data_IF_494222679790
#
_entry.id   IF_494222679790
#
_cell.length_a   1.000
_cell.length_b   1.000
_cell.length_c   1.000
_cell.angle_alpha   90.00
_cell.angle_beta   90.00
_cell.angle_gamma   90.00
#
_symmetry.space_group_name_H-M   'P 1'
#
loop_
_entity.id
_entity.type
_entity.pdbx_description
1 polymer ?
#
# COMPACT_ATOMS: atom_id res chain seq x y z
N UNK A 1 -26.10 -27.15 42.80
CA UNK A 1 -25.60 -26.18 42.25
C UNK A 1 -24.03 -26.59 41.95
N UNK A 2 -23.60 -26.94 40.52
CA UNK A 2 -22.28 -27.17 40.33
C UNK A 2 -21.52 -25.87 39.61
N UNK A 3 -20.73 -25.56 40.04
CA UNK A 3 -19.79 -24.02 38.56
C UNK A 3 -19.02 -25.18 38.00
N UNK A 4 -19.49 -25.35 36.77
CA UNK A 4 -18.91 -25.49 35.34
C UNK A 4 -17.55 -24.99 35.07
N UNK A 5 -15.98 -25.49 35.50
CA UNK A 5 -15.32 -24.97 34.83
C UNK A 5 -14.99 -24.18 34.11
N UNK A 6 -14.84 -23.13 33.33
CA UNK A 6 -14.54 -22.80 31.60
C UNK A 6 -13.23 -22.96 31.61
N UNK A 7 -12.96 -24.30 30.64
CA UNK A 7 -11.47 -24.46 30.22
C UNK A 7 -10.69 -23.45 29.74
N UNK A 8 -9.58 -23.02 29.99
CA UNK A 8 -8.76 -21.94 29.58
C UNK A 8 -7.94 -22.66 28.34
N UNK A 9 -8.81 -22.06 27.30
CA UNK A 9 -8.33 -22.28 26.11
C UNK A 9 -6.63 -22.01 26.03
N UNK A 10 -6.06 -22.97 25.64
CA UNK A 10 -4.42 -22.72 25.14
C UNK A 10 -4.55 -21.08 24.11
N UNK A 11 -4.13 -19.74 24.66
CA UNK A 11 -3.54 -19.22 23.48
C UNK A 11 -2.70 -19.69 22.90
N UNK A 12 -2.83 -19.84 21.57
CA UNK A 12 -2.43 -20.22 20.63
C UNK A 12 -1.01 -19.65 20.69
N UNK A 13 0.42 -20.00 20.05
CA UNK A 13 1.95 -19.17 19.74
C UNK A 13 1.51 -18.25 18.60
N UNK A 14 1.87 -16.97 18.90
CA UNK A 14 1.95 -16.19 18.05
C UNK A 14 2.17 -16.39 17.11
N UNK A 15 2.12 -16.29 15.97
CA UNK A 15 2.78 -16.52 14.29
C UNK A 15 3.83 -15.19 14.70
N UNK A 16 4.77 -15.57 14.09
CA UNK A 16 6.33 -14.58 14.18
C UNK A 16 5.82 -13.57 13.37
N UNK A 17 5.98 -12.39 13.60
CA UNK A 17 5.77 -11.18 12.58
C UNK A 17 6.23 -11.64 11.34
N UNK A 18 7.77 -11.49 11.21
CA UNK A 18 8.14 -12.17 10.29
C UNK A 18 7.56 -13.32 8.72
N UNK A 19 6.53 -13.86 9.43
CA UNK A 19 5.60 -15.30 8.73
C UNK A 19 4.72 -14.57 8.44
N UNK A 20 4.03 -12.85 9.09
CA UNK A 20 2.73 -12.68 8.51
C UNK A 20 2.53 -12.21 7.41
N UNK A 21 3.85 -11.75 6.58
CA UNK A 21 3.44 -10.83 4.96
C UNK A 21 4.49 -11.85 4.23
N UNK A 22 3.27 -12.03 3.15
CA UNK A 22 3.40 -12.18 1.98
C UNK A 22 4.66 -11.80 1.28
N UNK A 23 5.73 -11.80 1.06
CA UNK A 23 7.20 -10.92 0.45
C UNK A 23 7.41 -11.35 -1.24
N UNK A 24 6.96 -10.55 -2.22
CA UNK A 24 7.88 -10.47 -3.37
C UNK A 24 8.93 -9.85 -3.51
N UNK A 25 10.31 -10.50 -4.10
CA UNK A 25 11.44 -9.99 -4.53
C UNK A 25 11.85 -10.00 -5.83
N UNK A 26 12.07 -8.42 -6.00
CA UNK A 26 12.42 -8.35 -7.62
C UNK A 26 13.77 -8.07 -7.69
N UNK A 27 14.33 -8.15 -8.84
CA UNK A 27 15.83 -7.66 -8.55
C UNK A 27 16.66 -8.93 -8.65
N UNK A 28 18.48 -8.20 -8.76
CA UNK A 28 19.17 -8.64 -7.67
C UNK A 28 19.26 -9.41 -6.39
N UNK A 29 19.50 -10.65 -6.44
CA UNK A 29 20.04 -11.17 -4.76
C UNK A 29 20.60 -10.82 -4.16
N UNK A 30 20.62 -9.69 -3.83
CA UNK A 30 21.43 -8.31 -2.85
C UNK A 30 20.38 -8.10 -1.88
N UNK A 31 21.20 -7.49 -0.56
CA UNK A 31 20.11 -6.97 0.25
C UNK A 31 19.21 -6.01 -0.69
N UNK A 32 18.11 -6.08 -0.06
CA UNK A 32 16.87 -4.39 -0.55
C UNK A 32 17.26 -3.44 -0.79
N UNK A 33 17.20 -3.04 -1.54
CA UNK A 33 17.65 -1.32 -1.94
C UNK A 33 16.04 -0.37 -1.69
N UNK A 34 15.13 -1.04 -1.97
CA UNK A 34 13.75 -0.45 -1.96
C UNK A 34 12.55 -1.30 -1.26
N UNK A 35 11.92 -0.66 -0.79
CA UNK A 35 10.42 -1.55 -0.23
C UNK A 35 9.27 -1.19 -0.73
N UNK A 36 8.70 -1.65 -1.34
CA UNK A 36 7.59 -1.61 -2.33
C UNK A 36 6.34 -1.65 -1.71
N UNK A 37 5.13 -0.58 -1.16
CA UNK A 37 4.32 -0.58 -0.64
C UNK A 37 2.95 -0.37 -1.15
N UNK A 38 2.19 -1.62 -1.59
CA UNK A 38 0.49 -0.96 -2.35
C UNK A 38 -0.58 -0.33 -1.55
N UNK A 39 -1.51 0.02 -2.46
CA UNK A 39 -2.35 1.10 -1.72
C UNK A 39 -3.81 0.16 -1.47
N UNK A 40 -4.66 0.56 -0.98
CA UNK A 40 -5.71 -0.50 -0.73
C UNK A 40 -6.44 -1.31 -1.87
N UNK A 41 -6.59 -2.52 -1.29
CA UNK A 41 -7.26 -3.31 -2.59
C UNK A 41 -6.39 -3.64 -3.17
N UNK A 42 -5.19 -3.70 -3.14
CA UNK A 42 -3.91 -3.98 -4.10
C UNK A 42 -3.21 -5.33 -3.06
N UNK A 43 -1.75 -5.30 -3.61
CA UNK A 43 -0.64 -6.86 -3.53
C UNK A 43 0.68 -6.09 -4.37
N UNK A 44 1.49 -7.30 -3.53
CA UNK A 44 3.25 -7.02 -3.77
C UNK A 44 3.39 -7.03 -5.22
N UNK A 45 2.36 -8.31 -5.96
CA UNK A 45 2.86 -8.43 -7.80
C UNK A 45 2.56 -7.09 -8.30
N UNK A 46 1.86 -6.27 -8.50
CA UNK A 46 1.35 -4.82 -9.07
C UNK A 46 2.98 -4.45 -9.06
N UNK A 47 3.95 -4.18 -8.66
CA UNK A 47 5.40 -3.74 -8.85
C UNK A 47 6.15 -4.79 -9.64
N UNK A 48 5.91 -5.81 -10.49
CA UNK A 48 6.57 -6.81 -10.92
C UNK A 48 6.89 -6.17 -12.23
N UNK A 49 5.97 -5.65 -13.03
CA UNK A 49 6.53 -4.88 -14.36
C UNK A 49 7.21 -3.35 -14.50
N UNK A 50 7.19 -2.66 -12.93
CA UNK A 50 8.19 -1.45 -12.10
C UNK A 50 9.26 -2.38 -12.26
N UNK A 51 9.28 -3.23 -11.45
CA UNK A 51 10.93 -3.70 -11.46
C UNK A 51 11.45 -4.65 -11.87
N UNK A 52 10.52 -5.50 -12.44
CA UNK A 52 10.72 -6.14 -13.81
C UNK A 52 11.75 -5.83 -15.28
N UNK A 53 10.79 -4.64 -15.18
CA UNK A 53 11.18 -3.91 -17.04
C UNK A 53 12.13 -2.57 -16.76
N UNK A 54 11.84 -1.44 -15.64
CA UNK A 54 11.89 -0.28 -15.09
C UNK A 54 13.19 -0.28 -14.46
N UNK A 55 13.44 -0.93 -13.39
CA UNK A 55 14.58 -1.08 -12.33
C UNK A 55 14.52 -2.19 -12.42
N UNK A 56 15.68 -3.09 -13.24
CA UNK A 56 15.93 -4.48 -12.99
C UNK A 56 17.27 -4.82 -12.08
N UNK A 57 17.64 -3.28 -12.36
CA UNK A 57 18.95 -3.58 -11.34
C UNK A 57 18.58 -3.35 -10.12
N UNK A 58 17.33 -3.41 -9.44
CA UNK A 58 17.04 -2.57 -8.10
C UNK A 58 16.45 -3.15 -7.15
N UNK A 59 17.04 -4.38 -6.40
CA UNK A 59 16.75 -5.08 -5.73
C UNK A 59 15.67 -4.90 -4.39
N UNK A 60 14.26 -5.53 -4.64
CA UNK A 60 13.20 -4.92 -3.74
C UNK A 60 12.51 -5.73 -3.04
N UNK A 61 11.67 -5.54 -1.87
CA UNK A 61 10.50 -6.17 -1.36
C UNK A 61 9.50 -5.55 -1.63
N UNK A 62 8.59 -6.32 -2.40
CA UNK A 62 7.02 -5.76 -2.38
C UNK A 62 6.44 -6.92 -1.10
N UNK A 63 5.65 -6.59 -0.27
CA UNK A 63 5.02 -7.44 0.51
C UNK A 63 3.38 -7.00 0.08
N UNK A 64 2.79 -8.17 0.35
CA UNK A 64 0.81 -8.23 0.30
C UNK A 64 1.03 -7.46 1.99
N UNK A 65 0.41 -6.37 1.82
CA UNK A 65 -0.16 -5.99 3.44
C UNK A 65 -0.90 -6.91 4.46
N UNK A 66 -1.26 -6.45 5.36
CA UNK A 66 -2.17 -7.38 6.23
C UNK A 66 -3.40 -6.93 5.77
N UNK A 67 -4.16 -8.36 5.92
CA UNK A 67 -5.63 -8.07 5.29
C UNK A 67 -5.78 -8.40 3.61
N UNK A 68 -4.50 -8.27 2.95
CA UNK A 68 -4.52 -8.49 1.40
C UNK A 68 -3.92 -9.43 1.02
N UNK A 69 -3.93 -10.19 -0.33
CA UNK A 69 -3.47 -10.43 -0.62
C UNK A 69 -3.24 -11.93 -0.41
N UNK A 70 -1.72 -12.84 -0.59
CA UNK A 70 -1.33 -13.95 0.86
C UNK A 70 -0.91 -13.87 1.74
N UNK A 71 -0.92 -12.33 2.77
CA UNK A 71 -0.41 -12.01 3.75
C UNK A 71 -1.62 -12.32 4.79
N UNK A 72 -1.77 -12.48 6.32
CA UNK A 72 -2.66 -12.50 7.23
C UNK A 72 -3.49 -11.66 7.19
N UNK A 73 -4.73 -12.17 7.13
CA UNK A 73 -6.13 -11.33 7.54
C UNK A 73 -6.53 -11.29 9.02
N UNK A 74 -5.59 -11.51 9.87
CA UNK A 74 -5.98 -11.69 11.32
C UNK A 74 -6.19 -10.29 11.42
N UNK A 75 -6.82 -10.03 12.56
CA UNK A 75 -6.71 -8.26 13.56
C UNK A 75 -5.41 -8.49 14.16
N UNK A 76 -4.87 -7.20 14.48
CA UNK A 76 -5.75 -6.10 14.60
C UNK A 76 -5.34 -5.44 12.81
N UNK A 77 -6.16 -4.54 12.52
CA UNK A 77 -6.21 -4.09 11.16
C UNK A 77 -6.30 -2.75 11.52
N UNK A 78 -4.91 -2.21 11.33
CA UNK A 78 -3.94 -0.95 11.92
C UNK A 78 -3.12 -0.42 10.88
N UNK A 79 -2.65 1.02 10.65
CA UNK A 79 -1.26 1.61 10.09
C UNK A 79 -0.46 0.96 10.94
N UNK A 80 -0.37 0.91 12.34
CA UNK A 80 0.47 0.48 12.83
C UNK A 80 0.93 -1.42 13.32
N UNK A 81 0.00 -2.40 13.02
CA UNK A 81 0.05 -3.59 12.97
C UNK A 81 1.46 -3.95 11.61
N UNK A 82 0.72 -3.16 10.31
CA UNK A 82 1.49 -3.18 9.11
C UNK A 82 3.24 -2.39 9.38
N UNK A 83 2.83 -0.98 9.79
CA UNK A 83 4.16 -0.52 9.95
C UNK A 83 5.07 -1.50 11.08
N UNK A 84 4.65 -2.48 12.00
CA UNK A 84 5.57 -3.30 12.59
C UNK A 84 5.52 -4.16 11.96
N UNK A 85 5.00 -5.15 11.23
CA UNK A 85 4.96 -6.11 10.41
C UNK A 85 6.41 -5.87 9.02
N UNK A 86 6.28 -4.13 8.51
CA UNK A 86 7.10 -4.09 8.00
C UNK A 86 8.95 -3.97 8.56
N UNK A 87 8.70 -3.35 9.16
CA UNK A 87 9.45 -3.35 9.99
C UNK A 87 10.64 -4.32 10.55
N UNK A 88 9.89 -5.47 11.04
CA UNK A 88 10.13 -6.68 11.20
C UNK A 88 10.74 -7.03 9.61
N UNK A 89 10.17 -7.10 8.61
CA UNK A 89 10.71 -7.79 7.49
C UNK A 89 11.93 -6.70 7.06
N UNK A 90 12.04 -5.74 7.37
CA UNK A 90 13.16 -4.51 6.99
C UNK A 90 14.49 -5.09 8.12
N UNK A 91 14.09 -5.43 9.76
CA UNK A 91 15.10 -6.19 10.51
C UNK A 91 15.84 -7.21 9.78
N UNK A 92 14.54 -8.61 9.56
CA UNK A 92 15.24 -9.07 9.48
C UNK A 92 15.87 -9.86 7.73
N UNK A 93 15.82 -8.51 6.69
CA UNK A 93 16.69 -8.51 5.50
C UNK A 93 17.98 -7.88 6.33
N UNK A 94 18.66 -7.85 7.48
CA UNK A 94 19.75 -6.89 8.11
C UNK A 94 19.57 -5.44 8.16
N UNK A 95 18.34 -4.89 8.56
CA UNK A 95 18.11 -3.37 9.11
C UNK A 95 18.31 -2.36 8.15
N UNK A 96 19.00 -2.86 7.37
CA UNK A 96 20.02 -1.50 5.92
C UNK A 96 18.88 -0.47 5.98
N UNK A 97 18.90 0.86 5.77
CA UNK A 97 17.82 1.67 5.75
C UNK A 97 17.65 1.66 3.69
N UNK A 98 16.51 1.15 3.33
CA UNK A 98 15.76 1.54 2.17
C UNK A 98 15.32 2.77 1.40
N UNK A 99 15.01 2.79 0.61
CA UNK A 99 13.85 3.90 -0.08
C UNK A 99 12.35 2.62 -0.16
N UNK A 100 11.30 3.68 0.80
CA UNK A 100 10.16 3.42 1.14
C UNK A 100 9.07 3.58 -0.29
N UNK A 101 8.74 3.04 -1.14
CA UNK A 101 7.73 3.30 -2.32
C UNK A 101 6.19 3.09 -1.52
N UNK A 102 5.53 4.45 -1.99
CA UNK A 102 4.16 3.88 -1.16
C UNK A 102 2.98 4.53 -2.06
N UNK A 103 2.14 3.72 -2.75
CA UNK A 103 1.24 4.21 -3.77
C UNK A 103 0.36 4.50 -2.52
N UNK A 104 -1.26 5.65 -2.61
CA UNK A 104 -2.31 5.67 -2.14
C UNK A 104 -2.21 4.93 -0.33
N UNK A 105 -3.12 4.20 -0.02
CA UNK A 105 -3.09 3.56 1.29
C UNK A 105 -1.48 3.09 1.71
N UNK A 106 -0.59 2.75 1.17
CA UNK A 106 0.98 2.44 1.03
C UNK A 106 1.50 3.70 1.63
N UNK A 107 1.13 5.14 0.77
CA UNK A 107 1.64 6.18 1.25
C UNK A 107 1.47 6.62 2.33
N UNK A 108 0.28 6.67 2.85
CA UNK A 108 0.06 6.57 4.73
C UNK A 108 0.71 5.37 5.31
N UNK A 109 1.00 4.19 4.94
CA UNK A 109 2.12 3.18 5.70
C UNK A 109 3.39 3.92 5.33
N UNK A 110 3.76 3.97 4.65
CA UNK A 110 5.33 4.23 3.76
C UNK A 110 5.71 5.79 5.26
N UNK A 111 5.12 6.56 5.64
CA UNK A 111 4.81 7.73 6.16
C UNK A 111 4.84 7.85 7.94
N UNK A 112 4.33 6.95 8.28
CA UNK A 112 4.10 6.18 9.35
C UNK A 112 5.35 5.13 9.88
N UNK A 113 5.98 4.41 8.96
CA UNK A 113 6.99 3.63 9.12
C UNK A 113 8.33 4.75 9.25
N UNK A 114 8.36 5.97 8.40
CA UNK A 114 9.50 6.68 8.82
C UNK A 114 9.56 7.47 9.63
N UNK A 115 8.04 7.95 10.02
CA UNK A 115 8.31 8.66 11.52
C UNK A 115 8.35 7.30 12.59
N UNK A 116 8.14 6.03 12.47
CA UNK A 116 8.38 4.99 13.65
C UNK A 116 9.59 4.71 13.63
N UNK A 117 10.33 4.51 12.54
CA UNK A 117 11.26 4.06 12.30
C UNK A 117 11.90 4.14 11.27
N UNK A 118 12.97 5.69 11.69
CA UNK A 118 13.57 6.76 10.58
C UNK A 118 15.08 6.08 10.83
N UNK A 119 15.54 5.14 10.87
CA UNK A 119 16.96 4.02 10.91
C UNK A 119 16.66 3.03 9.73
N UNK A 120 15.08 3.17 9.90
CA UNK A 120 14.73 2.15 8.11
C UNK A 120 14.58 3.01 7.04
N UNK A 121 14.55 4.11 6.77
CA UNK A 121 14.00 4.75 5.39
C UNK A 121 15.32 5.61 5.15
N UNK A 122 15.84 5.16 4.22
CA UNK A 122 16.73 6.69 3.61
C UNK A 122 16.17 7.31 2.91
N UNK A 123 14.46 7.28 2.47
CA UNK A 123 14.35 8.16 1.15
C UNK A 123 12.67 7.60 1.17
N UNK A 124 11.32 8.45 0.74
CA UNK A 124 10.36 8.37 0.51
C UNK A 124 9.77 8.73 -1.13
N UNK A 125 9.16 7.64 -1.36
CA UNK A 125 8.52 7.95 -2.87
C UNK A 125 6.86 7.61 -2.76
N UNK A 126 6.41 9.06 -2.39
CA UNK A 126 4.76 8.91 -2.38
C UNK A 126 4.13 8.86 -3.51
N UNK A 127 3.43 8.13 -4.13
CA UNK A 127 2.90 8.14 -5.50
C UNK A 127 1.51 8.22 -5.01
N UNK A 128 0.80 9.40 -5.42
CA UNK A 128 -0.43 10.01 -4.49
C UNK A 128 -1.27 9.18 -3.36
N UNK A 129 -0.41 9.72 -1.99
CA UNK A 129 -0.64 8.92 -1.03
C UNK A 129 -2.03 9.69 -0.73
N UNK A 130 -2.77 8.35 0.12
CA UNK A 130 -4.06 8.71 0.73
C UNK A 130 -3.62 9.09 2.34
N UNK A 131 -4.13 10.05 2.88
CA UNK A 131 -3.64 10.65 3.47
C UNK A 131 -4.56 12.04 4.10
N UNK A 132 -4.99 11.87 5.47
CA UNK A 132 -5.87 12.77 6.11
C UNK A 132 -6.90 13.41 5.67
N UNK A 133 -7.63 12.62 4.47
CA UNK A 133 -8.94 12.63 3.36
C UNK A 133 -9.86 12.60 4.64
N UNK A 134 -10.85 13.27 3.95
CA UNK A 134 -12.06 13.79 4.30
C UNK A 134 -13.05 12.24 4.96
N UNK A 135 -13.56 12.41 6.67
CA UNK A 135 -13.84 11.43 7.18
C UNK A 135 -15.31 10.94 6.78
N UNK A 136 -15.99 12.13 6.10
CA UNK A 136 -17.42 11.91 5.36
C UNK A 136 -17.21 10.96 4.01
N UNK A 137 -15.93 11.54 3.06
CA UNK A 137 -16.15 10.69 2.00
C UNK A 137 -15.25 9.42 2.49
N UNK A 138 -14.81 9.12 3.30
CA UNK A 138 -13.78 7.47 3.81
C UNK A 138 -15.27 6.83 3.84
N UNK A 139 -16.30 7.15 4.65
CA UNK A 139 -17.46 6.54 5.19
C UNK A 139 -18.43 6.18 3.94
N UNK A 140 -18.66 6.83 2.88
CA UNK A 140 -19.19 6.89 1.66
C UNK A 140 -18.54 6.01 0.78
N UNK A 141 -17.23 5.91 0.79
CA UNK A 141 -16.56 4.60 -0.01
C UNK A 141 -16.55 3.62 1.13
N UNK A 142 -16.54 3.61 2.13
CA UNK A 142 -16.71 2.31 3.03
C UNK A 142 -18.00 1.49 2.97
N UNK A 143 -19.29 2.51 2.95
CA UNK A 143 -20.87 2.20 2.15
C UNK A 143 -20.88 1.58 1.45
N UNK A 144 -20.17 1.80 0.21
CA UNK A 144 -19.85 1.74 -1.40
C UNK A 144 -19.57 0.23 -1.38
N UNK A 145 -18.53 0.10 -0.79
CA UNK A 145 -17.41 -0.94 -0.77
C UNK A 145 -18.52 -2.30 0.07
N UNK A 146 -19.14 -2.15 1.30
CA UNK A 146 -19.94 -3.01 2.53
C UNK A 146 -21.11 -3.19 1.31
N UNK A 147 -21.71 -2.50 0.70
CA UNK A 147 -23.10 -2.73 -0.24
C UNK A 147 -22.51 -3.51 -1.71
N UNK A 148 -21.22 -3.60 -2.16
CA UNK A 148 -20.93 -4.13 -3.59
C UNK A 148 -20.09 -4.87 -3.33
N UNK A 149 -19.55 -5.81 -2.26
CA UNK A 149 -18.43 -6.42 -1.77
C UNK A 149 -17.29 -7.49 -2.47
N UNK A 150 -18.38 -7.58 -3.68
CA UNK A 150 -18.06 -8.82 -5.25
C UNK A 150 -18.89 -8.47 -6.10
N UNK A 151 -18.55 -9.53 -7.10
CA UNK A 151 -19.02 -9.61 -8.56
C UNK A 151 -19.45 -10.71 -9.18
N UNK A 152 -20.61 -10.78 -10.02
CA UNK A 152 -21.16 -11.70 -10.68
C UNK A 152 -20.07 -12.78 -11.24
N UNK A 153 -19.44 -11.47 -11.94
CA UNK A 153 -18.19 -12.32 -12.76
C UNK A 153 -16.72 -11.21 -13.02
N UNK A 154 -16.09 -12.11 -13.72
CA UNK A 154 -14.59 -11.01 -14.13
C UNK A 154 -15.09 -10.47 -15.09
N UNK A 155 -16.05 -10.09 -15.80
CA UNK A 155 -15.67 -8.95 -16.83
C UNK A 155 -17.02 -7.73 -15.94
N UNK A 156 -17.80 -8.02 -15.01
CA UNK A 156 -18.11 -6.83 -14.17
C UNK A 156 -16.81 -6.16 -13.38
N UNK A 157 -16.05 -7.36 -12.77
CA UNK A 157 -14.85 -6.97 -11.95
C UNK A 157 -14.12 -5.54 -12.91
N UNK A 158 -13.74 -6.78 -14.14
CA UNK A 158 -12.86 -5.16 -15.00
C UNK A 158 -13.37 -4.15 -15.79
N UNK A 159 -14.58 -4.33 -15.58
CA UNK A 159 -15.23 -2.92 -16.07
C UNK A 159 -15.60 -2.18 -14.61
N UNK A 160 -15.32 -2.36 -14.06
CA UNK A 160 -15.40 -1.44 -12.78
C UNK A 160 -13.99 -1.08 -12.46
N UNK A 161 -13.19 -1.53 -12.75
CA UNK A 161 -12.04 -0.91 -12.36
C UNK A 161 -11.25 -0.10 -13.55
N UNK A 162 -12.22 -0.73 -15.10
CA UNK A 162 -11.58 0.47 -16.21
C UNK A 162 -12.85 1.38 -15.70
N UNK A 163 -13.83 1.42 -15.72
CA UNK A 163 -14.62 2.68 -15.24
C UNK A 163 -14.47 3.77 -14.17
N UNK A 164 -13.40 2.95 -12.98
CA UNK A 164 -12.56 3.90 -12.53
C UNK A 164 -11.04 4.11 -12.59
N UNK A 165 -10.38 4.22 -11.78
CA UNK A 165 -8.50 4.89 -11.35
C UNK A 165 -8.04 3.75 -12.79
N UNK A 166 -8.57 2.74 -13.03
CA UNK A 166 -7.91 1.89 -13.92
C UNK A 166 -8.09 2.25 -15.30
N UNK A 167 -8.41 3.40 -15.68
CA UNK A 167 -9.30 3.33 -17.54
C UNK A 167 -7.73 3.70 -18.18
N UNK A 168 -6.47 4.72 -17.60
CA UNK A 168 -5.26 4.59 -18.20
C UNK A 168 -4.14 3.28 -17.75
N UNK A 169 -4.71 2.80 -17.48
CA UNK A 169 -3.83 1.71 -17.50
C UNK A 169 -3.35 0.34 -18.64
N UNK A 170 -2.64 0.06 -18.53
CA UNK A 170 -2.55 -0.71 -20.09
C UNK A 170 -3.40 -2.37 -19.31
N UNK A 171 -3.96 -2.93 -20.90
CA UNK A 171 -4.61 -4.25 -20.31
C UNK A 171 -3.73 -4.99 -20.39
N UNK A 172 -2.32 -5.14 -20.09
CA UNK A 172 -2.07 -6.30 -20.22
C UNK A 172 -1.78 -6.60 -18.16
N UNK A 173 -1.82 -4.86 -18.52
CA UNK A 173 -1.34 -4.96 -16.54
C UNK A 173 -2.93 -5.33 -15.86
N UNK A 174 -4.08 -5.51 -16.71
CA UNK A 174 -5.20 -5.23 -15.91
C UNK A 174 -5.47 -6.70 -15.78
N UNK A 175 -5.32 -7.32 -16.92
CA UNK A 175 -5.08 -9.19 -17.10
C UNK A 175 -4.02 -9.45 -16.41
N UNK A 176 -3.12 -8.71 -15.62
CA UNK A 176 -2.43 -9.67 -14.75
C UNK A 176 -2.81 -9.04 -13.25
N UNK A 177 -3.56 -8.48 -13.34
CA UNK A 177 -4.41 -8.09 -12.16
C UNK A 177 -5.77 -9.07 -11.66
N UNK A 178 -6.29 -9.44 -12.67
CA UNK A 178 -7.53 -9.95 -12.23
C UNK A 178 -7.25 -11.50 -12.60
N UNK A 179 -6.01 -11.97 -13.38
CA UNK A 179 -5.58 -13.06 -12.97
C UNK A 179 -5.15 -13.35 -11.51
N UNK A 180 -4.18 -12.59 -11.30
CA UNK A 180 -3.51 -12.72 -9.74
C UNK A 180 -4.00 -12.69 -8.46
N UNK A 181 -5.51 -11.39 -8.67
CA UNK A 181 -5.74 -10.91 -7.58
C UNK A 181 -7.65 -11.12 -7.90
N UNK A 182 -8.47 -11.88 -8.69
CA UNK A 182 -9.18 -12.02 -8.45
C UNK A 182 -9.58 -13.56 -7.91
N UNK A 183 -10.67 -13.98 -7.16
CA UNK A 183 -10.90 -15.15 -6.74
C UNK A 183 -12.19 -15.63 -6.93
N UNK A 184 -12.49 -17.02 -6.71
CA UNK A 184 -13.91 -17.05 -6.90
C UNK A 184 -14.05 -17.21 -4.98
N UNK A 185 -15.49 -16.79 -4.99
CA UNK A 185 -16.07 -16.86 -3.39
C UNK A 185 -17.16 -17.87 -3.35
N UNK A 186 -17.22 -18.41 -2.22
CA UNK A 186 -18.37 -19.65 -1.84
C UNK A 186 -19.88 -19.59 -2.12
N UNK A 187 -20.33 -18.33 -2.32
CA UNK A 187 -21.17 -17.51 -3.07
C UNK A 187 -21.38 -17.96 -5.08
N UNK A 188 -20.42 -18.60 -5.28
CA UNK A 188 -20.24 -18.46 -6.64
C UNK A 188 -20.32 -17.13 -7.44
N UNK A 189 -19.70 -16.17 -6.92
CA UNK A 189 -19.46 -14.84 -7.17
C UNK A 189 -18.06 -14.83 -7.37
N UNK A 190 -17.38 -13.48 -7.91
CA UNK A 190 -16.11 -13.57 -7.54
C UNK A 190 -15.32 -12.20 -6.96
N UNK A 191 -14.19 -12.00 -6.30
CA UNK A 191 -13.91 -10.76 -5.42
C UNK A 191 -12.41 -10.72 -5.73
N UNK A 192 -12.26 -9.72 -5.21
CA UNK A 192 -10.59 -9.57 -4.69
C UNK A 192 -10.21 -9.85 -3.81
N UNK A 193 -8.95 -10.66 -3.87
CA UNK A 193 -7.91 -11.36 -2.79
C UNK A 193 -7.52 -10.22 -1.46
N UNK A 194 -8.94 -9.81 -0.67
CA UNK A 194 -8.50 -8.99 0.21
C UNK A 194 -9.95 -9.37 1.45
N UNK A 195 -9.51 -8.93 2.57
CA UNK A 195 -10.03 -8.89 3.87
C UNK A 195 -11.04 -7.74 4.16
N UNK A 196 -12.62 -7.97 3.18
CA UNK A 196 -13.60 -6.91 3.04
C UNK A 196 -13.61 -6.25 4.70
N UNK A 197 -13.42 -7.14 6.03
CA UNK A 197 -13.36 -6.16 7.66
C UNK A 197 -12.19 -5.50 7.81
N UNK A 198 -10.81 -5.74 6.91
CA UNK A 198 -9.73 -5.46 7.03
C UNK A 198 -9.88 -4.01 6.10
N UNK A 199 -10.05 -4.13 5.09
CA UNK A 199 -9.79 -2.75 4.05
C UNK A 199 -11.34 -1.86 4.43
N UNK A 200 -12.11 -2.16 5.48
CA UNK A 200 -13.54 -1.33 6.20
C UNK A 200 -12.36 0.02 7.19
N UNK A 201 -11.55 -1.02 7.99
CA UNK A 201 -11.09 -0.47 8.93
C UNK A 201 -10.04 0.51 8.49
N UNK A 202 -9.14 0.07 7.50
CA UNK A 202 -8.53 1.05 6.92
C UNK A 202 -9.11 2.04 6.13
N UNK A 203 -9.83 2.13 5.61
CA UNK A 203 -10.97 3.57 5.22
C UNK A 203 -10.78 4.46 6.52
N UNK A 204 -10.92 4.13 7.63
CA UNK A 204 -11.28 4.74 9.19
C UNK A 204 -9.66 5.46 8.85
N UNK A 205 -8.70 4.47 8.91
CA UNK A 205 -7.44 4.83 9.33
C UNK A 205 -6.51 6.10 8.19
N UNK A 206 -7.32 5.88 7.06
CA UNK A 206 -6.89 7.73 6.26
C UNK A 206 -7.33 8.98 6.82
N UNK A 207 -8.32 8.95 7.54
CA UNK A 207 -8.56 10.10 8.04
C UNK A 207 -7.85 10.89 9.30
N UNK A 208 -6.73 9.73 9.67
CA UNK A 208 -5.68 10.20 10.64
C UNK A 208 -5.01 11.77 10.20
N UNK A 209 -4.56 12.32 11.08
CA UNK A 209 -3.46 13.12 10.81
C UNK A 209 -1.89 13.07 10.26
N UNK A 210 -1.29 13.91 9.37
CA UNK A 210 -0.66 13.72 8.66
C UNK A 210 0.64 13.06 9.36
N UNK A 211 1.37 11.89 9.61
CA UNK A 211 2.67 11.70 10.60
C UNK A 211 3.80 12.38 9.16
N UNK A 212 4.65 12.72 10.19
CA UNK A 212 5.59 14.15 9.51
C UNK A 212 6.71 13.11 9.78
N UNK A 213 7.74 12.43 8.90
CA UNK A 213 8.93 11.93 8.88
C UNK A 213 10.46 13.12 9.36
N UNK A 214 10.95 12.21 9.93
CA UNK A 214 11.98 12.85 10.29
C UNK A 214 12.58 14.03 9.90
N UNK A 215 12.81 14.83 10.35
CA UNK A 215 13.64 15.95 9.78
C UNK A 215 15.49 15.43 8.91
N UNK A 216 15.45 15.73 7.37
CA UNK A 216 16.13 15.59 6.42
C UNK A 216 16.01 14.39 5.69
N UNK A 217 14.86 13.18 5.78
CA UNK A 217 14.35 12.54 4.82
C UNK A 217 13.91 12.93 3.48
N UNK A 218 15.14 12.64 2.41
CA UNK A 218 14.10 12.78 1.21
C UNK A 218 13.20 12.21 0.91
N UNK A 219 12.26 13.15 0.26
CA UNK A 219 10.91 13.09 0.00
C UNK A 219 10.84 13.38 -1.32
N UNK A 220 9.95 12.89 -2.24
CA UNK A 220 9.53 12.68 -3.47
C UNK A 220 7.78 12.69 -3.24
N UNK A 221 7.13 13.52 -3.64
CA UNK A 221 5.35 13.41 -3.29
C UNK A 221 4.91 13.35 -4.79
N UNK A 222 4.29 12.64 -5.26
CA UNK A 222 3.45 12.57 -6.68
C UNK A 222 1.93 12.55 -6.52
N UNK A 223 1.77 13.84 -7.06
CA UNK A 223 0.19 13.94 -7.06
C UNK A 223 -0.38 13.68 -8.32
N UNK A 224 -1.42 12.97 -8.75
CA UNK A 224 -2.25 12.49 -10.09
C UNK A 224 -3.12 13.59 -10.01
N UNK A 225 -3.26 14.18 -11.54
CA UNK A 225 -4.45 15.60 -11.77
C UNK A 225 -5.35 15.34 -12.04
N UNK A 226 -6.03 14.08 -12.61
CA UNK A 226 -7.03 13.64 -12.86
C UNK A 226 -7.70 13.13 -11.67
N UNK A 227 -7.63 12.63 -10.55
CA UNK A 227 -8.51 12.34 -9.82
C UNK A 227 -9.23 13.37 -8.93
N UNK A 228 -10.48 13.33 -8.45
CA UNK A 228 -11.40 14.22 -8.09
C UNK A 228 -12.26 13.99 -7.18
N UNK A 229 -12.17 14.26 -6.07
CA UNK A 229 -11.03 15.01 -4.98
C UNK A 229 -9.90 14.18 -4.89
N UNK A 230 -9.23 14.90 -4.85
CA UNK A 230 -7.42 14.35 -4.89
C UNK A 230 -7.22 13.66 -3.97
N UNK A 231 -6.56 12.79 -3.64
CA UNK A 231 -6.39 11.93 -2.56
C UNK A 231 -4.75 12.90 -1.93
N UNK A 232 -4.05 13.61 -2.86
CA UNK A 232 -2.73 14.17 -2.32
C UNK A 232 -3.55 15.52 -2.03
N UNK A 233 -3.70 15.99 -0.81
CA UNK A 233 -4.61 17.49 -0.26
C UNK A 233 -3.67 18.67 -0.74
N UNK A 234 -3.78 19.29 -0.90
CA UNK A 234 -2.96 20.86 -0.31
C UNK A 234 -2.95 20.79 0.76
N UNK A 235 -3.30 19.82 2.01
CA UNK A 235 -3.28 20.22 3.44
C UNK A 235 -1.78 19.44 3.50
N UNK A 236 -2.30 18.08 3.07
CA UNK A 236 -1.33 16.78 2.52
C UNK A 236 0.60 17.57 2.60
N UNK A 237 -0.04 18.09 1.59
CA UNK A 237 1.56 19.09 1.09
C UNK A 237 1.90 19.78 1.91
N UNK A 238 0.94 20.94 2.54
CA UNK A 238 1.67 22.27 3.00
C UNK A 238 1.73 21.53 4.35
N UNK A 239 1.81 20.42 5.39
CA UNK A 239 1.91 19.59 6.51
C UNK A 239 3.30 19.08 6.15
N UNK A 240 3.06 18.26 5.17
CA UNK A 240 4.74 17.61 4.60
C UNK A 240 5.71 19.17 4.38
N UNK A 241 5.84 19.93 3.50
CA UNK A 241 6.38 21.06 3.70
C UNK A 241 7.03 21.70 4.91
N UNK A 242 6.10 21.98 5.37
CA UNK A 242 6.32 22.70 7.32
C UNK A 242 7.34 21.56 8.08
N UNK A 243 7.09 20.29 8.00
CA UNK A 243 7.99 19.26 8.33
C UNK A 243 9.51 18.87 7.64
N UNK A 244 9.46 18.87 6.32
CA UNK A 244 10.21 18.70 5.52
C UNK A 244 11.56 19.84 4.83
N UNK A 245 10.84 20.76 4.82
CA UNK A 245 11.12 21.72 3.78
C UNK A 245 11.93 21.48 2.46
N UNK A 246 13.14 21.53 2.55
CA UNK A 246 13.86 21.16 1.31
C UNK A 246 13.95 20.20 1.12
N UNK A 247 13.85 19.35 1.95
CA UNK A 247 13.74 17.55 1.81
C UNK A 247 12.44 17.50 0.76
N UNK A 248 11.27 17.83 0.91
CA UNK A 248 10.40 17.31 0.00
C UNK A 248 10.60 18.29 -1.39
N UNK A 249 10.05 17.11 -2.35
CA UNK A 249 9.76 17.63 -3.89
C UNK A 249 8.27 17.02 -4.28
N UNK A 250 7.79 17.90 -4.61
CA UNK A 250 6.46 17.73 -5.42
C UNK A 250 6.22 17.89 -6.75
N UNK A 251 5.74 16.84 -7.35
CA UNK A 251 5.30 16.22 -8.60
C UNK A 251 4.16 16.61 -8.63
N UNK A 252 3.51 16.57 -9.94
CA UNK A 252 2.10 16.98 -10.86
C UNK A 252 2.15 16.32 -12.15
N UNK A 253 1.75 14.96 -11.85
CA UNK A 253 1.60 14.27 -13.11
C UNK A 253 -0.21 14.08 -13.45
N UNK A 254 0.41 14.20 -14.92
CA UNK A 254 -1.26 13.93 -15.87
C UNK A 254 -1.79 12.47 -15.68
N UNK A 255 -2.34 12.07 -14.75
CA UNK A 255 -2.54 10.88 -15.10
C UNK A 255 -3.87 10.62 -13.92
N UNK A 256 -4.42 9.32 -14.07
CA UNK A 256 -5.35 9.25 -12.74
C UNK A 256 -4.23 8.44 -11.70
N UNK A 257 -5.85 7.93 -10.44
CA UNK A 257 -4.60 7.76 -9.08
C UNK A 257 -4.00 6.61 -9.12
N UNK A 258 -4.30 5.56 -10.49
CA UNK A 258 -2.68 4.53 -10.51
C UNK A 258 -1.50 4.87 -10.89
N UNK A 259 -0.97 5.64 -10.66
CA UNK A 259 0.31 6.38 -10.79
C UNK A 259 1.37 5.53 -11.55
N UNK A 260 1.68 4.19 -10.39
CA UNK A 260 2.90 3.48 -10.83
C UNK A 260 3.15 2.54 -11.61
N UNK A 261 1.32 2.47 -12.26
CA UNK A 261 0.95 1.65 -13.57
C UNK A 261 0.84 2.08 -14.80
N UNK A 262 0.26 3.80 -14.49
CA UNK A 262 0.12 4.98 -15.50
C UNK A 262 1.20 5.43 -16.02
N UNK A 263 1.96 5.48 -15.04
CA UNK A 263 3.74 6.39 -15.34
C UNK A 263 4.30 5.40 -14.62
N UNK A 264 4.79 4.26 -15.18
CA UNK A 264 5.99 3.45 -14.84
C UNK A 264 7.23 3.76 -15.24
N UNK A 265 7.62 4.75 -16.19
CA UNK A 265 9.14 4.89 -16.17
C UNK A 265 9.30 6.11 -15.52
N UNK A 266 8.58 6.85 -15.16
CA UNK A 266 8.73 8.47 -14.30
C UNK A 266 8.41 8.06 -12.88
N UNK A 267 7.82 6.90 -12.83
CA UNK A 267 7.88 5.92 -10.76
C UNK A 267 9.30 5.87 -10.76
N UNK A 268 9.91 4.87 -11.69
CA UNK A 268 11.21 4.40 -12.17
C UNK A 268 12.61 5.52 -11.74
N UNK A 269 12.29 7.02 -12.54
CA UNK A 269 13.07 8.03 -12.12
C UNK A 269 12.56 8.58 -10.78
N UNK A 270 11.44 8.63 -10.06
CA UNK A 270 11.69 9.13 -9.53
C UNK A 270 12.55 8.02 -8.02
N UNK A 271 12.44 6.87 -8.30
CA UNK A 271 13.09 5.89 -7.16
C UNK A 271 14.29 5.93 -7.45
N UNK A 272 15.02 6.02 -8.94
CA UNK A 272 16.27 6.29 -8.99
C UNK A 272 17.28 7.48 -8.84
N UNK A 273 15.86 8.46 -8.61
CA UNK A 273 16.91 9.64 -7.68
C UNK A 273 16.91 9.97 -6.52
N UNK A 274 16.06 9.25 -6.03
CA UNK A 274 16.18 8.46 -4.54
C UNK A 274 17.52 7.17 -3.37
N UNK A 275 17.64 6.73 -4.73
CA UNK A 275 18.79 5.79 -4.90
C UNK A 275 20.17 6.41 -4.90
N UNK A 276 20.42 7.55 -5.73
CA UNK A 276 21.44 7.87 -6.02
C UNK A 276 22.21 7.61 -6.96
#
# INVERSE_FOLDING_TARGET
VGCGGVAAGRLAASTPVTELLCTYRFGPSTPARVLAVHGLTGHGKRWETLFGRHLPDVAALAPDLLGHGRSSWDAPWTIEANVSALAALLDAEGGAPVVVVGHSFGGAVALNLAAARPDLVAGLALLDPAVALDGRWMREVADDMFSSPDYTDRAEARNEKTGGSWGEVDETELDRELDEHLVDLPNGRVGWRISIPATLAYWSELTRPVPVPRDGTPTTLVRATYTEPPYATDELIAALDAGLGPNLTVLEWDCDHMVPLAKPAETAAVIRDLLG
#
